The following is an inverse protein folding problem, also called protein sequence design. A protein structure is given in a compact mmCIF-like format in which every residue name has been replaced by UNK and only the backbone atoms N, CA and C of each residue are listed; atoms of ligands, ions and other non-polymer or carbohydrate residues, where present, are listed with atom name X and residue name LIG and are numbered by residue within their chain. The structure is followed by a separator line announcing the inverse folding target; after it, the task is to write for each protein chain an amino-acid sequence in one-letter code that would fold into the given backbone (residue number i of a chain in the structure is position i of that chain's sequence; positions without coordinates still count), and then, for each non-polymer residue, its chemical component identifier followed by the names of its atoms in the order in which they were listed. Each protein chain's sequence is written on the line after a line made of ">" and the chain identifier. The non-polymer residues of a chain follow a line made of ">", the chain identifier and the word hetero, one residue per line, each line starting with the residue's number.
data_IF_556987558901
#
_entry.id   IF_556987558901
#
_cell.length_a   1.000
_cell.length_b   1.000
_cell.length_c   1.000
_cell.angle_alpha   90.00
_cell.angle_beta   90.00
_cell.angle_gamma   90.00
#
_symmetry.space_group_name_H-M   'P 1'
#
loop_
_entity.id
_entity.type
_entity.pdbx_description
1 polymer ?
#
# COMPACT_ATOMS: atom_id res chain seq x y z
N UNK A 1 -17.33 23.21 -5.76
CA UNK A 1 -17.39 22.81 -7.18
C UNK A 1 -18.09 21.43 -6.85
N UNK A 2 -17.67 20.28 -6.79
CA UNK A 2 -17.92 19.21 -7.03
C UNK A 2 -19.07 18.64 -5.76
N UNK A 3 -18.42 18.97 -4.72
CA UNK A 3 -19.20 18.79 -3.71
C UNK A 3 -20.15 19.53 -3.54
N UNK A 4 -20.49 20.67 -3.94
CA UNK A 4 -21.64 21.38 -4.65
C UNK A 4 -22.58 21.70 -5.08
N UNK A 5 -22.45 20.34 -5.83
CA UNK A 5 -23.28 19.49 -6.97
C UNK A 5 -24.00 18.52 -6.73
N UNK A 6 -23.58 17.90 -5.90
CA UNK A 6 -23.33 16.53 -4.98
C UNK A 6 -23.44 16.42 -3.36
N UNK A 7 -24.40 17.05 -2.80
CA UNK A 7 -24.50 17.61 -1.59
C UNK A 7 -24.11 16.36 -0.84
N UNK A 8 -24.73 14.80 -1.27
CA UNK A 8 -24.30 13.43 -0.76
C UNK A 8 -23.27 12.98 -0.71
N UNK A 9 -22.36 13.15 -1.72
CA UNK A 9 -21.22 13.38 -1.76
C UNK A 9 -19.77 13.50 -0.83
N UNK A 10 -19.32 12.38 0.05
CA UNK A 10 -18.17 12.82 1.11
C UNK A 10 -17.83 11.45 1.28
N UNK A 11 -16.47 11.68 2.32
CA UNK A 11 -15.55 10.81 2.62
C UNK A 11 -16.52 9.18 3.13
N UNK A 12 -17.66 9.99 4.10
CA UNK A 12 -18.56 8.51 4.45
C UNK A 12 -19.26 7.86 3.57
N UNK A 13 -19.46 8.32 2.24
CA UNK A 13 -20.41 7.95 0.95
C UNK A 13 -19.10 7.17 0.65
N UNK A 14 -18.09 7.69 0.25
CA UNK A 14 -17.30 7.08 -0.40
C UNK A 14 -16.85 5.55 0.31
N UNK A 15 -16.45 5.63 1.79
CA UNK A 15 -15.95 4.79 2.79
C UNK A 15 -17.22 3.59 2.37
N UNK A 16 -18.45 3.56 2.61
CA UNK A 16 -20.01 2.54 2.25
C UNK A 16 -20.03 2.09 1.01
N UNK A 17 -19.64 2.78 0.06
CA UNK A 17 -19.61 1.99 -1.31
C UNK A 17 -17.84 1.29 -1.66
N UNK A 18 -17.32 1.59 -0.89
CA UNK A 18 -15.82 0.53 -1.10
C UNK A 18 -15.81 -0.53 -0.99
N UNK A 19 -15.92 -1.61 -1.01
CA UNK A 19 -15.84 -3.06 -0.68
C UNK A 19 -15.33 -2.98 0.36
N UNK A 20 -16.08 -3.38 1.74
CA UNK A 20 -15.58 -3.74 2.85
C UNK A 20 -14.68 -4.77 2.68
N UNK A 21 -13.34 -5.23 2.69
CA UNK A 21 -12.24 -5.92 2.37
C UNK A 21 -11.66 -6.06 4.18
N UNK A 22 -12.06 -7.33 3.88
CA UNK A 22 -10.49 -7.89 4.88
C UNK A 22 -9.09 -7.42 4.35
N UNK A 23 -7.77 -6.83 4.95
CA UNK A 23 -6.44 -6.59 4.64
C UNK A 23 -6.16 -7.56 3.54
N UNK A 24 -6.46 -9.26 3.70
CA UNK A 24 -6.17 -10.27 2.88
C UNK A 24 -6.84 -9.77 1.55
N UNK A 25 -8.12 -9.36 1.37
CA UNK A 25 -8.81 -9.05 -0.32
C UNK A 25 -7.98 -7.64 -0.40
N UNK A 26 -7.70 -7.27 -0.02
CA UNK A 26 -6.71 -5.81 -0.68
C UNK A 26 -5.63 -6.66 -0.86
N UNK A 27 -5.31 -6.88 -0.34
CA UNK A 27 -3.57 -7.19 -0.48
C UNK A 27 -3.72 -8.47 -1.96
N UNK A 28 -4.79 -9.39 -1.80
CA UNK A 28 -4.96 -10.15 -2.95
C UNK A 28 -5.06 -9.36 -4.31
N UNK A 29 -6.38 -8.20 -4.22
CA UNK A 29 -6.66 -7.29 -5.45
C UNK A 29 -5.63 -6.92 -5.81
N UNK A 30 -4.55 -6.33 -4.75
CA UNK A 30 -3.64 -4.95 -5.39
C UNK A 30 -2.24 -5.80 -6.22
N UNK A 31 -2.09 -7.11 -5.84
CA UNK A 31 -1.49 -8.21 -6.15
C UNK A 31 -1.47 -8.40 -7.36
N UNK A 32 -3.22 -8.82 -8.02
CA UNK A 32 -3.34 -8.63 -9.23
C UNK A 32 -3.51 -7.81 -10.01
N UNK A 33 -3.95 -6.72 -9.80
CA UNK A 33 -3.87 -5.35 -10.47
C UNK A 33 -2.35 -5.11 -10.57
N UNK A 34 -1.60 -4.95 -10.09
CA UNK A 34 0.04 -4.49 -9.90
C UNK A 34 0.50 -5.72 -11.07
N UNK A 35 0.03 -6.49 -11.27
CA UNK A 35 0.51 -7.79 -12.42
C UNK A 35 0.97 -7.37 -13.89
N UNK A 36 -0.11 -6.15 -13.93
CA UNK A 36 -0.20 -5.38 -15.53
C UNK A 36 0.90 -4.57 -15.55
N UNK A 37 1.28 -3.59 -14.42
CA UNK A 37 2.49 -2.32 -13.91
C UNK A 37 3.88 -2.87 -13.77
N UNK A 38 3.81 -4.11 -12.84
CA UNK A 38 4.91 -4.24 -12.35
C UNK A 38 5.70 -5.96 -12.84
N UNK A 39 7.23 -5.76 -13.15
CA UNK A 39 7.51 -7.27 -13.53
C UNK A 39 7.01 -8.13 -12.41
N UNK A 40 6.53 -9.62 -12.84
CA UNK A 40 6.63 -10.76 -11.48
C UNK A 40 8.17 -10.65 -10.86
N UNK A 41 7.65 -11.41 -9.94
CA UNK A 41 8.64 -12.03 -8.92
C UNK A 41 10.07 -12.75 -9.58
N UNK A 42 10.90 -12.69 -9.57
CA UNK A 42 12.38 -13.43 -10.09
C UNK A 42 12.22 -14.98 -9.53
N UNK A 43 12.76 -15.79 -10.23
CA UNK A 43 12.50 -17.39 -10.22
C UNK A 43 11.00 -17.72 -9.92
N UNK A 44 10.08 -17.36 -10.16
CA UNK A 44 8.76 -17.65 -9.99
C UNK A 44 8.28 -17.74 -8.37
N UNK A 45 9.02 -16.98 -7.85
CA UNK A 45 8.96 -17.09 -6.01
C UNK A 45 7.95 -16.12 -5.76
N UNK A 46 6.81 -17.08 -4.78
CA UNK A 46 5.40 -16.61 -4.64
C UNK A 46 5.56 -16.01 -2.71
N UNK A 47 6.14 -14.77 -2.69
CA UNK A 47 6.27 -14.64 -0.85
C UNK A 47 4.71 -14.79 -0.43
N UNK A 48 4.98 -15.55 0.65
CA UNK A 48 3.42 -15.02 1.75
C UNK A 48 3.35 -13.85 2.20
N UNK A 49 2.89 -13.51 2.33
CA UNK A 49 2.00 -12.16 3.64
C UNK A 49 0.85 -12.74 4.35
N UNK A 50 1.31 -12.43 6.11
CA UNK A 50 0.56 -12.56 7.13
C UNK A 50 0.07 -11.17 7.52
N UNK A 51 -1.05 -11.12 7.66
CA UNK A 51 -1.59 -9.50 8.05
C UNK A 51 -2.18 -10.43 9.59
N UNK A 52 -0.73 -9.35 10.86
CA UNK A 52 -0.51 -9.25 12.35
C UNK A 52 -1.65 -7.78 13.06
N UNK A 53 -2.03 -8.14 13.76
CA UNK A 53 -1.90 -7.15 14.86
C UNK A 53 -0.97 -6.51 15.54
N UNK A 54 -1.10 -5.33 15.80
CA UNK A 54 -0.30 -4.48 16.74
C UNK A 54 -0.40 -5.18 18.56
N UNK A 55 0.62 -5.62 19.01
CA UNK A 55 0.45 -5.44 20.42
C UNK A 55 -0.18 -4.56 20.93
N UNK A 56 -1.40 -4.83 22.01
CA UNK A 56 -2.30 -3.39 22.80
C UNK A 56 -1.06 -2.48 23.61
N UNK A 57 0.17 -3.03 23.54
CA UNK A 57 1.16 -2.74 24.92
C UNK A 57 2.13 -1.44 23.46
N UNK A 58 1.84 -1.41 22.73
CA UNK A 58 2.88 -0.96 21.33
C UNK A 58 2.08 -0.11 20.78
N UNK A 59 0.59 0.11 20.96
CA UNK A 59 -0.25 0.31 19.86
C UNK A 59 0.07 2.36 19.43
N UNK A 60 0.26 2.89 20.93
CA UNK A 60 0.80 3.85 21.22
C UNK A 60 1.49 4.32 20.69
N UNK A 61 2.91 3.62 20.24
CA UNK A 61 3.93 3.89 19.91
C UNK A 61 4.27 3.21 18.31
N UNK A 62 3.24 3.04 17.71
CA UNK A 62 3.02 2.22 16.46
C UNK A 62 2.31 3.31 15.24
N UNK A 63 3.07 2.83 13.95
CA UNK A 63 2.67 3.29 12.62
C UNK A 63 1.38 2.78 12.34
N UNK A 64 0.10 3.24 11.55
CA UNK A 64 -1.09 2.85 11.44
C UNK A 64 -0.37 1.36 10.60
N UNK A 65 -0.16 0.99 10.25
CA UNK A 65 0.49 0.09 9.90
C UNK A 65 2.40 0.08 9.27
N UNK A 66 2.51 -1.19 9.19
CA UNK A 66 4.02 -1.17 8.79
C UNK A 66 4.23 -2.83 8.29
N UNK A 67 4.79 -2.59 7.42
CA UNK A 67 5.98 -3.51 6.72
C UNK A 67 6.92 -4.30 7.87
N UNK A 68 7.18 -5.48 8.56
CA UNK A 68 8.23 -5.87 9.11
C UNK A 68 9.21 -6.79 8.10
N UNK A 69 10.24 -6.04 7.78
CA UNK A 69 10.99 -6.78 6.97
C UNK A 69 11.59 -7.71 7.55
N UNK A 70 11.48 -8.94 6.75
CA UNK A 70 11.86 -10.55 6.80
C UNK A 70 13.00 -10.67 7.31
N UNK A 71 13.89 -11.64 8.11
CA UNK A 71 15.39 -12.12 7.62
C UNK A 71 15.80 -12.86 7.01
N UNK A 72 17.30 -12.54 6.26
CA UNK A 72 17.92 -11.98 5.24
C UNK A 72 17.89 -13.41 5.27
N UNK A 73 17.91 -14.80 5.47
CA UNK A 73 17.88 -16.09 5.07
C UNK A 73 16.90 -16.58 5.14
N UNK A 74 15.76 -15.88 5.56
CA UNK A 74 14.14 -16.43 5.07
C UNK A 74 13.49 -15.12 4.52
N UNK A 75 13.36 -14.93 3.34
CA UNK A 75 12.56 -14.12 2.54
C UNK A 75 11.22 -14.64 2.29
N UNK A 76 10.88 -15.33 1.95
CA UNK A 76 9.53 -15.78 2.13
C UNK A 76 8.22 -15.57 2.70
N UNK A 77 8.34 -15.50 3.98
CA UNK A 77 7.50 -15.60 5.03
C UNK A 77 7.44 -13.54 5.29
N UNK A 78 6.70 -12.93 5.13
CA UNK A 78 6.51 -11.32 5.17
C UNK A 78 5.53 -11.47 6.46
N UNK A 79 5.42 -10.10 7.15
CA UNK A 79 4.52 -9.80 7.72
C UNK A 79 4.39 -8.42 7.92
N UNK A 80 2.99 -7.81 7.43
CA UNK A 80 2.42 -6.64 8.09
C UNK A 80 1.54 -6.66 9.15
N UNK A 81 1.82 -5.63 10.14
CA UNK A 81 1.26 -5.45 11.14
C UNK A 81 0.21 -3.96 11.40
N UNK A 82 -1.02 -4.19 11.73
CA UNK A 82 -2.30 -3.14 11.73
C UNK A 82 -2.54 -2.55 12.99
N UNK A 83 -2.37 -1.85 13.02
CA UNK A 83 -2.78 -0.97 14.64
C UNK A 83 -4.08 -0.64 14.73
N UNK A 84 -5.24 -1.30 15.98
CA UNK A 84 -6.12 -1.12 15.72
C UNK A 84 -6.71 -0.20 16.95
N UNK A 85 -5.85 0.94 17.12
CA UNK A 85 -5.89 2.15 18.08
C UNK A 85 -6.54 3.15 16.51
N UNK A 86 -6.09 3.29 15.71
CA UNK A 86 -6.61 3.97 14.72
C UNK A 86 -7.10 3.24 13.56
N UNK A 87 -8.55 2.26 13.74
CA UNK A 87 -8.48 1.99 12.71
C UNK A 87 -8.70 2.19 10.92
N UNK A 88 -7.90 1.76 10.20
CA UNK A 88 -8.21 2.02 8.81
C UNK A 88 -9.56 1.81 8.17
N UNK A 89 -9.94 1.96 7.28
CA UNK A 89 -10.98 1.06 6.43
C UNK A 89 -11.03 1.85 4.77
N UNK A 90 -11.82 1.15 4.14
CA UNK A 90 -11.71 1.44 2.64
C UNK A 90 -10.52 1.66 2.13
N UNK A 91 -10.38 3.06 1.31
CA UNK A 91 -9.70 3.70 0.64
C UNK A 91 -8.33 3.58 1.10
N UNK A 92 -8.29 4.23 2.63
CA UNK A 92 -6.74 4.33 3.73
C UNK A 92 -6.61 3.16 3.62
N UNK A 93 -7.39 2.18 4.14
CA UNK A 93 -6.87 0.80 4.16
C UNK A 93 -6.01 -0.04 2.70
N UNK A 94 -7.02 0.47 2.06
CA UNK A 94 -6.22 0.01 0.92
C UNK A 94 -4.76 0.52 -0.09
N UNK A 95 -5.37 1.48 -0.41
CA UNK A 95 -3.52 2.55 -0.38
C UNK A 95 -2.39 2.36 0.59
N UNK A 96 -3.02 2.62 1.91
CA UNK A 96 -1.92 1.57 3.18
C UNK A 96 -1.33 0.45 2.95
N UNK A 97 -2.05 -0.25 2.36
CA UNK A 97 -1.87 -2.12 1.83
C UNK A 97 -0.95 -1.92 0.51
N UNK A 98 -1.27 -0.84 0.20
CA UNK A 98 -0.12 -0.72 -1.51
C UNK A 98 1.00 -0.31 -1.07
N UNK A 99 1.09 0.40 -0.04
CA UNK A 99 2.24 1.40 0.25
C UNK A 99 3.18 0.35 1.25
N UNK A 100 2.74 -0.67 1.97
CA UNK A 100 3.50 -1.41 3.44
C UNK A 100 3.75 -3.32 2.38
N UNK A 101 2.41 -3.53 1.48
CA UNK A 101 2.55 -4.73 0.77
C UNK A 101 2.91 -4.72 -0.58
N UNK A 102 1.60 -5.04 -1.65
CA UNK A 102 1.81 -4.62 -2.68
C UNK A 102 1.19 -3.65 -3.87
N UNK A 103 2.27 -2.61 -4.28
CA UNK A 103 3.68 -3.08 -5.04
C UNK A 103 4.45 -2.37 -3.73
N UNK A 104 4.76 -2.06 -2.97
CA UNK A 104 5.19 -1.42 -1.78
C UNK A 104 6.52 -1.80 -1.23
N UNK A 105 6.48 -1.76 0.55
CA UNK A 105 7.75 -2.20 0.86
C UNK A 105 7.68 -3.57 0.88
N UNK A 106 6.85 -4.56 0.81
CA UNK A 106 6.98 -5.84 1.07
C UNK A 106 7.57 -6.25 -0.70
N UNK A 107 6.87 -6.24 -1.58
CA UNK A 107 7.49 -6.19 -3.16
C UNK A 107 8.56 -5.70 -3.42
N UNK A 108 9.08 -4.92 -3.06
CA UNK A 108 10.24 -3.73 -3.15
C UNK A 108 11.28 -4.87 -2.56
N UNK A 109 11.25 -5.03 -1.37
CA UNK A 109 12.17 -6.09 -0.73
C UNK A 109 12.48 -7.02 -0.98
N UNK A 110 11.65 -7.94 -1.45
CA UNK A 110 11.87 -9.50 -1.84
C UNK A 110 12.18 -9.68 -3.32
N UNK A 111 11.94 -8.15 -3.97
CA UNK A 111 12.09 -8.34 -5.17
C UNK A 111 13.58 -8.06 -5.38
N UNK A 112 14.13 -6.96 -4.61
CA UNK A 112 15.40 -6.81 -4.20
C UNK A 112 16.59 -7.67 -3.68
N UNK A 113 16.17 -8.94 -2.78
CA UNK A 113 16.73 -9.62 -2.13
C UNK A 113 17.13 -11.16 -3.50
N UNK A 114 16.12 -11.36 -3.83
CA UNK A 114 15.88 -11.95 -4.74
C UNK A 114 17.26 -11.91 -6.37
N UNK A 115 16.42 -11.02 -6.46
CA UNK A 115 17.68 -10.27 -7.46
C UNK A 115 18.86 -10.12 -6.88
N UNK A 116 19.65 -10.17 -5.51
CA UNK A 116 20.75 -10.14 -5.03
C UNK A 116 21.40 -11.62 -4.68
N UNK A 117 20.13 -12.47 -4.42
CA UNK A 117 20.84 -13.71 -4.56
C UNK A 117 21.37 -14.43 -5.68
N UNK A 118 20.96 -13.76 -7.11
CA UNK A 118 21.19 -14.45 -8.23
C UNK A 118 22.65 -13.38 -8.77
N UNK A 119 23.08 -12.61 -7.86
CA UNK A 119 24.28 -11.95 -8.26
C UNK A 119 24.81 -12.05 -7.66
N UNK A 120 26.65 -12.03 -7.80
CA UNK A 120 27.91 -12.16 -6.58
C UNK A 120 27.89 -10.60 -6.15
N UNK A 121 26.85 -10.12 -5.45
CA UNK A 121 26.74 -9.05 -5.08
C UNK A 121 27.11 -8.70 -3.62
N UNK A 122 27.93 -7.48 -3.61
CA UNK A 122 28.59 -7.35 -2.34
C UNK A 122 27.61 -7.18 -1.66
N UNK A 123 28.20 -8.31 -0.09
CA UNK A 123 26.98 -8.32 1.14
C UNK A 123 27.05 -6.93 2.22
N UNK A 124 27.98 -5.90 2.00
CA UNK A 124 27.05 -4.66 2.35
C UNK A 124 26.49 -4.02 1.55
N UNK A 125 25.82 -4.41 0.65
CA UNK A 125 24.66 -3.72 -0.06
C UNK A 125 23.19 -3.92 1.18
N UNK A 126 23.18 -5.35 1.55
CA UNK A 126 22.25 -5.80 2.80
C UNK A 126 22.35 -5.20 3.83
N UNK A 127 23.74 -4.73 4.29
CA UNK A 127 23.69 -4.24 5.68
C UNK A 127 23.23 -1.79 5.69
N UNK A 128 23.75 -1.65 3.88
CA UNK A 128 23.13 -0.79 4.10
C UNK A 128 21.48 -0.31 3.56
N UNK A 129 20.86 0.82 4.36
CA UNK A 129 19.48 1.20 4.62
C UNK A 129 19.15 2.47 3.91
N UNK A 130 18.81 2.48 2.73
CA UNK A 130 18.52 3.90 1.60
C UNK A 130 16.86 4.38 1.91
N UNK A 131 16.83 5.02 2.98
CA UNK A 131 15.00 5.26 3.77
C UNK A 131 14.58 6.18 2.63
N UNK A 132 15.25 7.04 1.90
CA UNK A 132 14.44 8.15 1.09
C UNK A 132 14.27 6.95 -0.35
N UNK A 133 15.06 5.99 -0.61
CA UNK A 133 14.57 4.99 -2.16
C UNK A 133 13.42 4.12 -1.22
N UNK A 134 13.32 3.61 0.04
CA UNK A 134 12.17 2.53 0.12
C UNK A 134 10.90 3.53 0.01
N UNK A 135 10.97 4.15 0.84
CA UNK A 135 10.03 5.77 1.20
C UNK A 135 9.37 6.30 -0.09
N UNK A 136 10.66 6.26 -1.03
CA UNK A 136 10.12 7.02 -2.10
C UNK A 136 9.12 6.15 -3.14
N UNK A 137 9.87 5.01 -3.49
CA UNK A 137 9.04 4.07 -4.07
C UNK A 137 7.49 3.72 -3.19
N UNK A 138 7.96 3.38 -2.02
CA UNK A 138 6.55 3.14 -1.45
C UNK A 138 5.34 4.58 -1.34
N UNK A 139 5.70 5.63 -1.56
CA UNK A 139 4.98 6.69 -1.96
C UNK A 139 4.12 6.75 -3.83
N UNK A 140 5.19 6.06 -4.54
CA UNK A 140 5.14 6.47 -5.65
C UNK A 140 3.80 5.28 -5.67
N UNK A 141 4.31 3.91 -5.05
CA UNK A 141 2.99 3.20 -5.42
C UNK A 141 1.78 3.51 -4.60
N UNK A 142 1.79 3.86 -3.39
CA UNK A 142 0.95 4.44 -3.33
C UNK A 142 0.04 5.50 -4.23
N UNK A 143 0.49 6.54 -4.60
CA UNK A 143 -0.07 6.80 -5.32
C UNK A 143 -0.77 6.39 -6.48
N UNK A 144 0.08 5.27 -7.36
CA UNK A 144 -1.13 4.02 -8.41
C UNK A 144 -1.58 3.94 -7.59
N UNK A 145 -1.84 2.80 -6.64
CA UNK A 145 -3.45 2.34 -5.83
C UNK A 145 -4.36 3.10 -6.31
N UNK A 146 -4.14 4.39 -6.05
CA UNK A 146 -5.51 5.05 -6.35
C UNK A 146 -6.20 4.60 -7.88
N UNK A 147 -5.44 4.46 -8.41
CA UNK A 147 -6.10 4.03 -9.76
C UNK A 147 -6.56 2.72 -9.76
N UNK A 148 -5.77 1.40 -9.18
CA UNK A 148 -6.28 0.30 -8.75
C UNK A 148 -7.38 0.41 -8.16
N UNK A 149 -8.01 1.03 -6.86
CA UNK A 149 -8.90 1.56 -5.99
C UNK A 149 -10.13 2.25 -7.12
N UNK A 150 -9.76 3.02 -7.70
CA UNK A 150 -11.02 3.50 -8.78
C UNK A 150 -11.61 2.36 -9.81
N UNK A 151 -10.74 1.20 -10.45
CA UNK A 151 -11.18 0.36 -10.92
C UNK A 151 -11.90 -0.81 -9.81
N UNK A 152 -11.75 -1.01 -9.01
CA UNK A 152 -12.32 -1.52 -8.10
C UNK A 152 -13.54 -1.43 -7.27
N UNK A 153 -13.24 0.18 -7.46
CA UNK A 153 -14.93 0.85 -7.26
C UNK A 153 -15.88 1.04 -8.41
N UNK A 154 -15.27 0.76 -9.64
CA UNK A 154 -15.83 1.01 -11.23
C UNK A 154 -17.12 -0.43 -11.32
N UNK A 155 -15.70 -1.66 -11.22
CA UNK A 155 -16.34 -2.86 -11.13
C UNK A 155 -17.42 -3.28 -10.12
N UNK A 156 -17.13 -2.68 -8.83
CA UNK A 156 -18.21 -2.30 -7.93
C UNK A 156 -19.48 -1.76 -8.46
N UNK A 157 -19.76 -1.20 -9.60
CA UNK A 157 -20.70 0.06 -9.79
C UNK A 157 -20.92 1.56 -9.35
N UNK A 158 -19.71 2.06 -8.68
CA UNK A 158 -19.74 3.46 -8.13
C UNK A 158 -20.09 4.41 -9.39
N UNK A 159 -20.50 5.23 -8.81
CA UNK A 159 -20.91 6.75 -9.28
C UNK A 159 -19.30 7.20 -9.95
N UNK A 160 -19.54 8.42 -11.13
CA UNK A 160 -18.76 8.44 -11.21
C UNK A 160 -18.26 9.71 -10.50
N UNK A 161 -18.69 10.30 -9.73
CA UNK A 161 -18.82 11.17 -8.60
C UNK A 161 -18.32 10.83 -7.86
N UNK A 162 -18.49 9.36 -7.12
CA UNK A 162 -17.22 9.00 -6.35
C UNK A 162 -15.82 8.44 -7.08
N UNK A 163 -16.12 7.73 -7.97
CA UNK A 163 -14.86 7.88 -8.77
C UNK A 163 -13.80 9.29 -8.89
N UNK A 164 -14.38 11.11 -9.28
CA UNK A 164 -13.86 11.69 -9.00
C UNK A 164 -13.45 12.13 -7.76
N UNK A 165 -14.10 11.82 -6.73
CA UNK A 165 -13.86 11.82 -4.96
C UNK A 165 -12.46 10.91 -5.04
N UNK A 166 -12.41 10.33 -5.20
CA UNK A 166 -10.78 9.43 -4.88
C UNK A 166 -9.66 9.91 -5.45
N UNK A 167 -10.12 10.39 -7.10
CA UNK A 167 -9.15 11.39 -7.69
C UNK A 167 -8.72 13.05 -6.99
N UNK A 168 -9.73 13.47 -6.37
CA UNK A 168 -9.65 14.27 -5.58
C UNK A 168 -8.83 14.12 -4.14
N UNK A 169 -9.02 13.00 -3.80
CA UNK A 169 -8.36 12.27 -2.47
C UNK A 169 -7.03 12.33 -2.78
N UNK A 170 -6.47 11.49 -3.89
CA UNK A 170 -5.37 11.45 -4.44
C UNK A 170 -4.47 12.80 -4.61
N UNK A 171 -4.98 14.14 -5.20
CA UNK A 171 -4.52 15.36 -5.51
C UNK A 171 -4.37 15.89 -4.02
N UNK A 172 -5.40 15.41 -3.31
CA UNK A 172 -5.54 16.23 -2.11
C UNK A 172 -3.77 15.72 -0.97
N UNK A 173 -3.71 14.17 -1.21
CA UNK A 173 -2.71 13.62 -0.77
C UNK A 173 -1.30 14.12 -1.18
N UNK A 174 -1.13 14.26 -2.54
CA UNK A 174 0.04 14.80 -3.22
C UNK A 174 -0.08 16.05 -3.13
N UNK A 175 -0.38 16.97 -2.75
CA UNK A 175 -0.26 18.61 -2.31
C UNK A 175 0.26 18.41 -0.82
N UNK A 176 -0.36 17.58 0.27
CA UNK A 176 0.36 17.12 1.31
C UNK A 176 1.75 16.96 1.20
N UNK A 177 2.09 15.58 0.71
CA UNK A 177 3.28 15.41 0.35
C UNK A 177 4.04 16.66 -0.45
N UNK A 178 3.89 17.52 -0.70
CA UNK A 178 4.66 18.29 -1.77
C UNK A 178 5.20 19.42 -0.34
N UNK A 179 4.13 19.73 0.18
CA UNK A 179 4.03 20.76 1.64
C UNK A 179 4.89 19.99 2.17
N UNK A 180 4.76 18.64 2.88
CA UNK A 180 5.71 18.27 3.84
C UNK A 180 7.39 18.35 3.18
N UNK A 181 7.37 18.24 1.62
CA UNK A 181 9.04 18.28 1.26
C UNK A 181 9.67 19.43 0.94
N UNK A 182 9.08 20.54 1.74
CA UNK A 182 8.97 22.24 1.06
C UNK A 182 9.67 22.45 3.02
N UNK A 183 9.37 22.09 4.01
CA UNK A 183 9.62 21.75 5.70
C UNK A 183 11.31 21.55 5.48
#
# INVERSE_FOLDING_TARGET
>A
ALLEKSPDLSAASLEESFPQAEPAFCLQDLRQRMAEDFPPMPGDTEPSCTVKRVSPSLEEYSSPAFYLTPPIDDITENSIYINEKDPMTGLDLYTTLAHEGYPGHLYQTVYFQLCQQNKNSNPARSLLHYGGYCEGWALYVEMQSYQYAKELLKESGASQDLLSLVEAMRLNRSIQLCLYSLL
#
